data_IF_592154802779
#
_entry.id   IF_592154802779
#
_cell.length_a   1.000
_cell.length_b   1.000
_cell.length_c   1.000
_cell.angle_alpha   90.00
_cell.angle_beta   90.00
_cell.angle_gamma   90.00
#
_symmetry.space_group_name_H-M   'P 1'
#
loop_
_entity.id
_entity.type
_entity.pdbx_description
1 polymer ?
#
# COMPACT_ATOMS: atom_id res chain seq x y z
N UNK A 1 -14.99 -13.57 12.99
CA UNK A 1 -13.93 -12.86 14.16
C UNK A 1 -13.09 -11.88 13.58
N UNK A 2 -13.07 -10.80 14.22
CA UNK A 2 -12.36 -10.05 14.00
C UNK A 2 -11.42 -10.20 14.32
N UNK A 3 -9.88 -9.87 13.58
CA UNK A 3 -8.44 -10.19 14.15
C UNK A 3 -8.24 -8.79 14.42
N UNK A 4 -7.63 -8.79 15.46
CA UNK A 4 -6.94 -7.28 15.87
C UNK A 4 -5.25 -7.26 15.46
N UNK A 5 -5.05 -6.15 15.00
CA UNK A 5 -3.41 -5.75 14.64
C UNK A 5 -2.87 -4.88 15.67
N UNK A 6 -1.89 -4.24 15.82
CA UNK A 6 -1.47 -3.42 16.22
C UNK A 6 -2.03 -1.99 16.06
N UNK A 7 -2.38 -1.10 16.66
CA UNK A 7 -2.74 0.06 15.46
C UNK A 7 -4.01 -0.11 15.51
N UNK A 8 -5.17 -0.70 15.64
CA UNK A 8 -6.30 -0.35 15.45
C UNK A 8 -7.37 -1.63 14.82
N UNK A 9 -8.84 -1.31 14.33
CA UNK A 9 -9.48 -2.32 14.20
C UNK A 9 -9.90 -1.97 12.74
N UNK A 10 -10.88 -2.72 12.41
CA UNK A 10 -10.91 -2.25 10.86
C UNK A 10 -12.74 -1.69 11.10
N UNK A 11 -12.72 -0.48 10.22
CA UNK A 11 -14.17 0.40 10.26
C UNK A 11 -15.37 -0.62 9.76
N UNK A 12 -16.42 -0.06 10.36
CA UNK A 12 -18.03 -0.89 10.39
C UNK A 12 -17.87 -1.37 8.45
N UNK A 13 -17.31 -0.61 7.61
CA UNK A 13 -17.60 -0.75 6.36
C UNK A 13 -17.02 -1.06 5.14
N UNK A 14 -15.72 -2.46 6.42
CA UNK A 14 -14.49 -2.62 5.65
C UNK A 14 -14.81 -3.67 4.33
N UNK A 15 -16.16 -4.38 5.03
CA UNK A 15 -16.10 -5.30 2.75
C UNK A 15 -16.72 -4.56 2.09
N UNK A 16 -16.84 -3.25 2.06
CA UNK A 16 -17.43 -2.48 0.77
C UNK A 16 -15.46 -1.81 0.81
N UNK A 17 -15.06 -1.33 1.72
CA UNK A 17 -13.79 -0.47 1.04
C UNK A 17 -13.00 -1.88 0.58
N UNK A 18 -12.82 -3.22 1.11
CA UNK A 18 -11.92 -3.91 0.23
C UNK A 18 -12.45 -4.29 -0.78
N UNK A 19 -13.82 -4.36 -1.19
CA UNK A 19 -14.62 -4.77 -2.30
C UNK A 19 -14.13 -3.88 -3.13
N UNK A 20 -14.09 -3.02 -3.31
CA UNK A 20 -14.06 -1.72 -4.06
C UNK A 20 -12.65 -1.44 -4.23
N UNK A 21 -11.56 -1.52 -3.01
CA UNK A 21 -9.92 -2.14 -3.72
C UNK A 21 -9.48 -3.01 -4.85
N UNK A 22 -10.19 -4.15 -4.47
CA UNK A 22 -10.40 -5.81 -4.94
C UNK A 22 -11.02 -5.03 -6.90
N UNK A 23 -11.69 -4.40 -6.79
CA UNK A 23 -12.45 -3.83 -8.08
C UNK A 23 -11.32 -2.86 -8.59
N UNK A 24 -10.99 -1.99 -8.22
CA UNK A 24 -10.22 -1.03 -9.03
C UNK A 24 -9.15 -1.72 -9.23
N UNK A 25 -8.78 -2.79 -8.39
CA UNK A 25 -7.50 -3.62 -9.27
C UNK A 25 -7.94 -4.67 -10.29
N UNK A 26 -8.67 -4.59 -10.63
CA UNK A 26 -9.79 -5.60 -11.85
C UNK A 26 -9.68 -6.91 -11.48
N UNK A 27 -9.74 -7.34 -9.79
CA UNK A 27 -9.96 -8.46 -9.76
C UNK A 27 -8.79 -9.18 -9.84
N UNK A 28 -7.52 -8.31 -10.15
CA UNK A 28 -6.07 -9.12 -10.01
C UNK A 28 -4.76 -8.61 -8.77
N UNK A 29 -3.94 -9.72 -8.48
CA UNK A 29 -3.51 -9.33 -7.45
C UNK A 29 -2.04 -8.14 -8.30
N UNK A 30 -2.24 -7.30 -7.72
CA UNK A 30 -1.32 -5.98 -8.29
C UNK A 30 0.66 -6.43 -8.23
N UNK A 31 0.58 -7.38 -7.42
CA UNK A 31 2.44 -7.52 -7.23
C UNK A 31 2.32 -8.51 -8.66
N UNK A 32 1.65 -9.97 -8.97
CA UNK A 32 2.12 -10.91 -9.65
C UNK A 32 1.24 -10.85 -10.97
N UNK A 33 -0.08 -10.11 -10.86
CA UNK A 33 -1.21 -10.16 -12.15
C UNK A 33 -1.93 -11.31 -11.76
N UNK A 34 -1.99 -12.38 -10.59
CA UNK A 34 -2.97 -13.43 -11.00
C UNK A 34 -4.32 -13.33 -10.55
N UNK A 35 -5.42 -13.57 -11.35
CA UNK A 35 -6.51 -13.40 -11.10
C UNK A 35 -6.93 -14.27 -9.93
N UNK A 36 -7.94 -13.52 -9.27
CA UNK A 36 -8.71 -14.03 -7.69
C UNK A 36 -9.01 -15.67 -8.03
N UNK A 37 -8.82 -16.68 -7.30
CA UNK A 37 -8.77 -18.03 -7.81
C UNK A 37 -8.27 -19.16 -6.87
N UNK A 38 -9.58 -18.90 -5.64
CA UNK A 38 -9.37 -19.57 -4.51
C UNK A 38 -9.30 -20.89 -4.38
N UNK A 39 -9.75 -22.04 -5.94
CA UNK A 39 -9.17 -23.25 -5.96
C UNK A 39 -7.55 -23.37 -6.17
N UNK A 40 -6.97 -22.37 -6.58
CA UNK A 40 -5.42 -22.81 -7.48
C UNK A 40 -4.89 -21.67 -6.38
N UNK A 41 -5.08 -21.71 -5.36
CA UNK A 41 -4.40 -20.80 -4.07
C UNK A 41 -4.00 -19.59 -4.25
N UNK A 42 -5.01 -18.72 -4.99
CA UNK A 42 -4.66 -17.33 -5.43
C UNK A 42 -5.50 -16.31 -5.24
N UNK A 43 -6.58 -17.10 -3.49
CA UNK A 43 -7.43 -16.10 -3.20
C UNK A 43 -7.03 -14.54 -2.83
N UNK A 44 -7.41 -13.72 -3.60
CA UNK A 44 -7.31 -11.99 -3.80
C UNK A 44 -7.82 -11.55 -2.53
N UNK A 45 -6.67 -10.66 -1.83
CA UNK A 45 -6.99 -10.47 -0.47
C UNK A 45 -6.51 -8.71 -0.17
N UNK A 46 -7.13 -8.36 0.57
CA UNK A 46 -6.68 -6.91 0.61
C UNK A 46 -5.55 -6.12 1.89
N UNK A 47 -4.79 -5.57 1.49
CA UNK A 47 -3.26 -5.50 2.65
C UNK A 47 -3.30 -3.85 3.20
N UNK A 48 -3.26 -4.10 4.25
CA UNK A 48 -2.95 -2.61 4.82
C UNK A 48 -1.19 -2.57 4.81
N UNK A 49 -0.71 -2.04 3.83
CA UNK A 49 0.86 -1.34 3.98
C UNK A 49 1.47 -1.21 5.30
N UNK A 50 0.60 -0.29 5.75
CA UNK A 50 1.04 0.19 7.60
C UNK A 50 0.46 -0.93 8.63
N UNK A 51 0.11 -2.35 8.09
CA UNK A 51 -0.46 -3.01 9.03
C UNK A 51 -1.71 -2.57 10.27
N UNK A 52 -2.08 -1.03 10.16
CA UNK A 52 -3.28 -1.02 10.78
C UNK A 52 -4.04 -1.19 9.66
N UNK A 53 -5.45 -1.62 10.20
CA UNK A 53 -6.86 -1.77 9.69
C UNK A 53 -7.02 -0.74 9.62
N UNK A 54 -7.04 0.08 10.00
CA UNK A 54 -7.82 1.34 10.65
C UNK A 54 -7.63 2.54 9.65
N UNK A 55 -6.25 2.06 8.98
CA UNK A 55 -6.09 3.33 7.95
C UNK A 55 -6.24 2.72 6.97
N UNK A 56 -7.63 3.35 5.79
CA UNK A 56 -8.72 2.67 5.13
C UNK A 56 -7.68 4.13 3.32
N UNK A 57 -6.78 4.93 3.78
CA UNK A 57 -6.17 5.43 2.71
C UNK A 57 -6.07 4.96 1.43
N UNK A 58 -6.25 5.48 0.29
CA UNK A 58 -6.10 4.49 -0.95
C UNK A 58 -4.29 3.92 -0.75
N UNK A 59 -3.63 4.81 -1.01
CA UNK A 59 -1.91 4.44 -0.66
C UNK A 59 -1.84 3.71 0.11
N UNK A 60 -2.85 3.10 1.07
CA UNK A 60 -2.25 1.97 2.07
C UNK A 60 -2.96 0.94 2.24
N UNK A 61 -3.67 0.91 1.00
CA UNK A 61 -4.27 0.05 0.78
C UNK A 61 -3.98 -1.54 -0.65
N UNK A 62 -3.99 -2.26 -0.90
CA UNK A 62 -3.03 -3.05 -1.81
C UNK A 62 -4.05 -4.21 -2.03
N UNK A 63 -4.30 -4.81 -3.23
CA UNK A 63 -5.02 -5.64 -3.51
C UNK A 63 -3.87 -7.35 -4.14
N UNK A 64 -3.98 -7.90 -2.72
CA UNK A 64 -2.64 -8.90 -3.16
C UNK A 64 -3.28 -10.48 -2.83
N UNK A 65 -3.15 -11.43 -4.20
CA UNK A 65 -3.38 -12.92 -3.84
C UNK A 65 -2.52 -13.18 -2.34
N UNK A 66 -3.08 -14.54 -1.87
CA UNK A 66 -2.60 -14.64 -0.55
C UNK A 66 -1.34 -15.21 -0.48
N UNK A 67 -0.91 -15.45 -1.29
CA UNK A 67 0.72 -15.97 -1.95
C UNK A 67 1.89 -14.81 -1.39
N UNK A 68 1.37 -13.57 -2.83
CA UNK A 68 1.72 -12.63 -2.48
C UNK A 68 1.75 -12.04 -1.16
N UNK A 69 0.81 -11.61 -0.48
CA UNK A 69 0.37 -10.74 0.52
C UNK A 69 1.09 -11.86 1.50
N UNK A 70 1.49 -12.94 1.82
CA UNK A 70 2.47 -13.72 2.81
C UNK A 70 4.04 -13.67 2.32
N UNK A 71 4.26 -13.44 1.26
CA UNK A 71 5.50 -13.13 0.63
C UNK A 71 6.08 -11.67 1.33
N UNK A 72 5.05 -10.42 1.53
CA UNK A 72 5.47 -9.33 1.37
C UNK A 72 4.75 -8.53 3.19
N UNK A 73 4.16 -9.11 3.77
CA UNK A 73 3.45 -9.10 5.17
C UNK A 73 4.78 -8.79 5.96
N UNK A 74 5.16 -7.72 6.65
CA UNK A 74 6.24 -7.51 7.42
C UNK A 74 7.57 -7.06 6.89
N UNK A 75 7.85 -7.43 5.60
CA UNK A 75 8.90 -6.88 4.91
C UNK A 75 9.21 -5.99 4.24
N UNK A 76 7.23 -5.50 3.39
CA UNK A 76 7.15 -3.80 2.80
C UNK A 76 6.98 -3.40 3.62
N UNK A 77 7.90 -2.17 4.04
CA UNK A 77 8.06 -0.85 4.76
C UNK A 77 8.14 0.57 3.97
N UNK A 78 6.68 1.10 3.92
CA UNK A 78 6.85 2.36 3.85
C UNK A 78 7.98 3.58 3.49
N UNK A 79 8.70 3.68 2.90
CA UNK A 79 9.77 4.58 2.69
C UNK A 79 11.36 3.80 2.76
N UNK A 80 11.19 2.51 3.16
CA UNK A 80 12.50 1.81 2.60
C UNK A 80 13.35 1.82 0.93
N UNK A 81 13.87 2.38 0.67
CA UNK A 81 14.62 2.52 -0.53
C UNK A 81 14.55 1.56 -1.36
N UNK A 82 15.55 0.42 -0.87
CA UNK A 82 15.60 -0.76 -1.31
C UNK A 82 13.88 -1.48 -2.30
N UNK A 83 12.98 -1.01 -1.20
CA UNK A 83 11.46 -1.65 -1.85
C UNK A 83 11.19 -0.79 -3.07
N UNK A 84 11.28 0.47 -3.33
CA UNK A 84 11.36 1.26 -4.03
C UNK A 84 12.22 1.01 -5.43
N UNK A 85 13.13 0.56 -5.58
CA UNK A 85 14.03 -0.28 -6.35
C UNK A 85 13.38 -1.28 -7.36
N UNK A 86 13.22 -2.57 -5.91
CA UNK A 86 12.94 -3.14 -6.71
C UNK A 86 11.05 -4.05 -6.70
N UNK A 87 10.25 -2.89 -6.29
CA UNK A 87 9.24 -3.00 -6.86
C UNK A 87 8.57 -2.13 -7.26
N UNK A 88 8.06 -1.95 -8.69
CA UNK A 88 7.73 -0.73 -9.31
C UNK A 88 6.53 -0.35 -9.03
N UNK A 89 5.67 -1.45 -8.69
CA UNK A 89 4.17 -1.56 -8.46
C UNK A 89 4.07 -0.75 -7.03
N UNK A 90 5.21 -0.45 -6.03
CA UNK A 90 4.97 -0.09 -4.94
C UNK A 90 5.02 1.40 -5.00
N UNK A 91 5.96 2.08 -5.98
CA UNK A 91 6.15 3.35 -5.94
C UNK A 91 4.82 4.55 -5.92
N UNK A 92 3.86 4.13 -6.71
CA UNK A 92 2.57 5.10 -6.77
C UNK A 92 1.81 5.14 -4.77
N UNK A 93 2.14 3.68 -4.52
CA UNK A 93 1.48 4.00 -2.76
C UNK A 93 2.63 4.77 -1.48
N UNK A 94 3.91 4.78 -2.01
CA UNK A 94 4.76 5.46 -1.67
C UNK A 94 4.72 6.64 -1.77
N UNK A 95 4.50 7.24 -2.86
CA UNK A 95 4.12 8.49 -3.17
C UNK A 95 3.27 9.27 -2.54
N UNK A 96 1.72 8.07 -3.07
CA UNK A 96 0.63 8.65 -1.74
C UNK A 96 0.91 8.82 -0.08
N UNK A 97 1.38 8.10 0.42
CA UNK A 97 2.22 8.11 1.80
C UNK A 97 2.96 9.61 2.14
N UNK A 98 3.60 10.24 1.00
CA UNK A 98 4.67 11.44 1.13
C UNK A 98 3.45 12.60 0.55
N UNK A 99 2.30 12.22 0.33
CA UNK A 99 1.74 13.26 -0.09
C UNK A 99 1.25 13.68 1.23
N UNK A 100 0.75 12.55 1.54
CA UNK A 100 -0.21 12.77 3.10
C UNK A 100 1.10 13.28 4.29
N UNK A 101 2.39 12.94 4.48
CA UNK A 101 2.85 13.38 5.33
C UNK A 101 3.36 14.58 4.94
N UNK A 102 3.70 15.52 3.69
CA UNK A 102 3.53 16.91 3.27
C UNK A 102 2.79 17.57 3.15
N UNK A 103 1.29 17.14 3.72
CA UNK A 103 0.02 17.64 3.50
C UNK A 103 -0.38 18.01 2.33
N UNK A 104 0.04 17.81 1.41
CA UNK A 104 -0.12 17.69 0.22
C UNK A 104 -1.61 17.21 -0.55
N UNK A 105 -1.98 17.76 -1.72
CA UNK A 105 -3.32 16.65 -2.44
C UNK A 105 -2.92 15.40 -2.49
N UNK A 106 -3.78 14.94 -1.55
CA UNK A 106 -3.51 13.17 -1.93
C UNK A 106 -4.48 12.32 -2.60
N UNK A 107 -5.34 12.97 -3.86
CA UNK A 107 -6.22 12.03 -4.68
C UNK A 107 -5.21 11.57 -5.22
N UNK A 108 -5.63 10.31 -5.91
CA UNK A 108 -5.12 9.45 -6.67
C UNK A 108 -4.11 9.77 -7.90
N UNK A 109 -5.37 10.78 -8.95
CA UNK A 109 -4.75 10.99 -9.98
C UNK A 109 -3.97 11.80 -9.60
N UNK A 110 -4.24 13.03 -9.02
CA UNK A 110 -2.53 14.08 -8.85
C UNK A 110 -1.58 13.75 -8.46
N UNK A 111 -1.48 12.89 -6.92
CA UNK A 111 -0.22 11.50 -6.97
C UNK A 111 -0.15 11.27 -7.79
N UNK A 112 -0.57 10.35 -8.63
CA UNK A 112 -0.31 9.38 -10.09
C UNK A 112 0.57 10.44 -10.75
N UNK A 113 -0.03 11.85 -11.08
CA UNK A 113 1.09 12.38 -12.07
C UNK A 113 2.13 13.39 -11.50
N UNK A 114 2.33 12.86 -10.37
CA UNK A 114 3.43 13.44 -9.54
C UNK A 114 4.95 12.50 -8.77
N UNK A 115 4.87 11.29 -9.38
CA UNK A 115 5.61 10.15 -7.79
C UNK A 115 6.28 10.44 -8.41
N UNK A 116 7.68 10.79 -9.15
CA UNK A 116 8.71 10.95 -9.15
C UNK A 116 9.21 11.82 -8.17
N UNK A 117 8.56 13.17 -8.43
CA UNK A 117 8.73 14.74 -7.33
C UNK A 117 8.42 14.45 -6.08
N UNK A 118 7.82 13.80 -5.48
CA UNK A 118 7.04 13.11 -4.17
C UNK A 118 8.27 12.08 -3.38
N UNK A 119 8.45 10.91 -4.50
CA UNK A 119 9.32 10.40 -4.21
C UNK A 119 11.04 10.77 -3.50
N UNK A 120 11.29 11.77 -4.63
CA UNK A 120 12.37 12.36 -4.48
C UNK A 120 12.62 13.58 -3.54
N UNK A 121 11.17 13.77 -3.04
CA UNK A 121 10.89 14.75 -1.52
C UNK A 121 10.90 13.95 -0.67
N UNK A 122 10.20 13.01 -0.37
CA UNK A 122 10.23 12.01 1.09
C UNK A 122 11.72 11.05 1.03
N UNK A 123 12.43 10.33 0.22
CA UNK A 123 13.66 10.50 0.41
C UNK A 123 14.83 11.46 0.84
N UNK A 124 14.48 12.66 0.13
CA UNK A 124 15.56 13.99 0.53
C UNK A 124 15.56 13.93 1.90
N UNK A 125 14.07 13.71 2.65
CA UNK A 125 13.87 14.30 3.90
C UNK A 125 14.73 12.88 5.05
N UNK A 126 14.43 11.73 4.36
CA UNK A 126 14.95 10.86 5.33
C UNK A 126 16.56 10.91 5.27
N UNK A 127 16.83 11.75 4.08
CA UNK A 127 18.69 11.71 3.93
C UNK A 127 19.15 12.55 4.93
N UNK A 128 18.26 13.76 4.86
CA UNK A 128 17.95 15.10 5.95
C UNK A 128 18.38 14.39 7.60
N UNK A 129 17.19 13.97 7.73
CA UNK A 129 17.57 12.76 9.42
C UNK A 129 18.23 12.37 9.06
N UNK A 130 19.16 11.43 9.01
CA UNK A 130 19.84 10.52 8.80
C UNK A 130 21.04 11.43 9.08
N UNK A 131 21.61 12.73 8.54
CA UNK A 131 22.75 13.16 8.25
C UNK A 131 22.69 14.15 10.32
N UNK A 132 21.56 14.55 10.29
CA UNK A 132 21.13 15.09 11.86
C UNK A 132 21.65 14.25 13.11
N UNK A 133 21.49 12.94 13.01
CA UNK A 133 21.78 11.82 14.04
C UNK A 133 23.18 11.38 13.84
#
# INVERSE_FOLDING_TARGET
>A
MTRRSEGGTYPPNWHEVARQVKAEAGGCCIRCGHAHSPADGYTLTVHHLDMNPANCAWWNLVALCQRCHLTIQGRVVMERPWMLDHTPWFKAYVAGHYAALFALPGDREWVLAHVDELIDMGQGRRSALAVAV
#
